data_IF_923880575424
#
_entry.id   IF_923880575424
#
_cell.length_a   1.000
_cell.length_b   1.000
_cell.length_c   1.000
_cell.angle_alpha   90.00
_cell.angle_beta   90.00
_cell.angle_gamma   90.00
#
_symmetry.space_group_name_H-M   'P 1'
#
loop_
_entity.id
_entity.type
_entity.pdbx_description
1 polymer ?
#
# COMPACT_ATOMS: atom_id res chain seq x y z
N UNK A 1 -7.67 2.68 -10.08
CA UNK A 1 -6.73 1.61 -10.78
C UNK A 1 -6.27 0.74 -9.01
N UNK A 2 -5.39 -0.90 -9.39
CA UNK A 2 -5.00 -1.62 -8.27
C UNK A 2 -3.77 -0.71 -8.30
N UNK A 3 -3.06 -0.75 -6.96
CA UNK A 3 -1.57 -0.70 -7.05
C UNK A 3 -1.16 -1.68 -5.83
N UNK A 4 -0.25 -2.56 -6.14
CA UNK A 4 0.30 -3.56 -5.36
C UNK A 4 1.41 -2.85 -4.32
N UNK A 5 1.79 -3.03 -2.93
CA UNK A 5 2.73 -2.66 -2.20
C UNK A 5 3.39 -3.62 -1.13
N UNK A 6 4.59 -3.60 -1.33
CA UNK A 6 5.34 -4.43 -0.73
C UNK A 6 5.73 -3.93 0.02
N UNK A 7 6.78 -4.47 1.29
CA UNK A 7 7.84 -4.32 2.18
C UNK A 7 7.50 -3.33 2.94
N UNK A 8 6.09 -3.66 3.67
CA UNK A 8 5.23 -3.40 4.26
C UNK A 8 5.78 -3.12 5.86
N UNK A 9 5.69 -2.27 6.90
CA UNK A 9 6.14 -2.54 8.37
C UNK A 9 5.37 -3.09 8.87
N UNK A 10 5.47 -4.29 9.98
CA UNK A 10 4.74 -4.75 10.48
C UNK A 10 3.56 -4.11 11.35
N UNK A 11 3.89 -2.85 11.82
CA UNK A 11 2.72 -2.18 12.71
C UNK A 11 2.16 -1.03 11.73
N UNK A 12 2.02 -1.36 10.38
CA UNK A 12 1.17 -0.60 9.75
C UNK A 12 -0.45 -1.54 9.53
N UNK A 13 -1.68 -0.84 9.59
CA UNK A 13 -2.80 -1.53 9.52
C UNK A 13 -3.02 -0.84 7.85
N UNK A 14 -4.42 -1.29 7.85
CA UNK A 14 -5.17 -0.81 6.86
C UNK A 14 -5.36 0.41 6.64
N UNK A 15 -5.59 1.42 7.63
CA UNK A 15 -6.06 2.66 7.72
C UNK A 15 -4.47 3.52 7.35
N UNK A 16 -3.66 2.84 7.98
CA UNK A 16 -1.85 3.86 8.20
C UNK A 16 -2.03 3.74 6.46
N UNK A 17 -1.99 2.92 6.08
CA UNK A 17 -2.09 2.48 3.90
C UNK A 17 -3.22 3.34 3.33
N UNK A 18 -4.40 3.23 3.76
CA UNK A 18 -4.82 4.27 3.18
C UNK A 18 -4.38 5.87 3.52
N UNK A 19 -4.41 6.13 4.76
CA UNK A 19 -4.01 7.74 4.90
C UNK A 19 -2.35 7.98 4.06
N UNK A 20 -1.32 6.89 3.97
CA UNK A 20 -0.55 6.66 3.01
C UNK A 20 -0.71 7.20 1.60
N UNK A 21 -1.87 7.01 1.09
CA UNK A 21 -1.97 7.20 -0.02
C UNK A 21 -3.23 8.43 -0.80
N UNK A 22 -4.03 8.49 0.68
CA UNK A 22 -4.63 9.54 0.21
C UNK A 22 -3.98 10.86 0.24
N UNK A 23 -3.30 11.09 1.01
CA UNK A 23 -1.83 12.05 1.11
C UNK A 23 -2.01 12.31 -1.07
N UNK A 24 -1.83 11.36 -2.05
CA UNK A 24 -1.96 11.54 -3.17
C UNK A 24 -2.90 11.95 -4.37
N UNK A 25 -3.85 11.26 -3.74
CA UNK A 25 -5.39 11.09 -4.55
C UNK A 25 -6.28 10.35 -3.48
N UNK A 26 -7.52 9.94 -4.40
CA UNK A 26 -8.46 9.56 -3.57
C UNK A 26 -8.55 7.62 -3.94
N UNK A 27 -8.08 7.10 -2.45
CA UNK A 27 -8.02 5.71 -2.16
C UNK A 27 -9.43 5.52 -1.86
N UNK A 28 -9.57 4.40 -2.65
CA UNK A 28 -11.33 3.73 -2.65
C UNK A 28 -11.24 2.22 -2.11
N UNK A 29 -9.94 1.97 -1.43
CA UNK A 29 -10.06 0.63 -0.79
C UNK A 29 -8.19 0.64 -0.32
N UNK A 30 -8.37 0.17 0.73
CA UNK A 30 -7.18 -0.26 1.15
C UNK A 30 -6.56 -1.43 2.05
N UNK A 31 -6.02 -2.44 1.78
CA UNK A 31 -6.03 -3.49 2.78
C UNK A 31 -4.82 -4.56 2.72
N UNK A 32 -3.95 -4.26 3.77
CA UNK A 32 -2.98 -5.30 4.43
C UNK A 32 -3.53 -6.47 4.31
N UNK A 33 -2.35 -7.51 3.39
CA UNK A 33 -2.61 -8.96 3.56
C UNK A 33 -1.87 -9.74 4.98
N UNK A 34 -2.70 -10.05 5.91
CA UNK A 34 -2.32 -10.79 6.84
C UNK A 34 -2.34 -12.50 6.84
N UNK A 35 -1.20 -12.78 7.70
CA UNK A 35 -1.67 -14.87 7.67
C UNK A 35 -2.57 -14.81 8.53
N UNK A 36 -3.17 -15.58 7.92
CA UNK A 36 -4.47 -16.12 8.77
C UNK A 36 -4.16 -17.02 10.01
N UNK A 37 -2.86 -17.40 10.49
CA UNK A 37 -2.47 -18.32 11.17
C UNK A 37 -1.86 -17.59 12.73
N UNK A 38 -1.05 -16.29 12.12
CA UNK A 38 -0.74 -15.44 13.41
C UNK A 38 -1.50 -14.05 13.08
N UNK A 39 -1.95 -13.76 12.36
CA UNK A 39 -3.04 -12.43 12.03
C UNK A 39 -1.53 -11.40 12.19
N UNK A 40 -0.31 -12.06 11.71
CA UNK A 40 0.89 -10.96 11.05
C UNK A 40 0.71 -10.02 9.85
N UNK A 41 1.45 -9.27 9.47
CA UNK A 41 1.35 -8.59 8.65
C UNK A 41 2.10 -9.55 7.10
N UNK A 42 1.78 -9.94 6.31
CA UNK A 42 2.93 -10.95 5.41
C UNK A 42 3.62 -9.68 4.72
N UNK A 43 3.49 -8.06 5.27
CA UNK A 43 4.40 -7.33 4.63
C UNK A 43 4.19 -6.67 3.29
N UNK A 44 2.58 -7.02 2.59
CA UNK A 44 2.62 -6.53 1.59
C UNK A 44 0.97 -6.32 1.73
N UNK A 45 0.32 -5.50 0.85
CA UNK A 45 -0.75 -5.30 0.71
C UNK A 45 -1.58 -4.52 -0.95
N UNK A 46 -2.76 -4.45 -1.35
CA UNK A 46 -3.34 -3.82 -1.89
C UNK A 46 -3.80 -2.25 -1.69
N UNK A 47 -3.98 -1.40 -2.23
CA UNK A 47 -4.51 -0.10 -2.72
C UNK A 47 -5.33 0.49 -3.78
N UNK A 48 -6.60 0.49 -3.40
CA UNK A 48 -7.40 0.58 -5.04
C UNK A 48 -7.38 1.95 -4.86
N UNK A 49 -7.27 2.78 -5.79
CA UNK A 49 -7.29 4.67 -5.92
C UNK A 49 -8.21 4.39 -7.33
N UNK A 50 -8.91 5.66 -6.77
CA UNK A 50 -9.96 6.23 -8.61
C UNK A 50 -9.10 7.39 -8.90
N UNK A 51 -8.53 7.82 -8.22
CA UNK A 51 -7.80 9.11 -8.80
C UNK A 51 -6.48 9.63 -8.14
N UNK A 52 -5.38 9.76 -9.12
CA UNK A 52 -3.85 10.03 -8.63
C UNK A 52 -2.93 8.60 -8.00
N UNK A 53 -3.75 7.73 -8.25
CA UNK A 53 -2.18 6.83 -8.56
C UNK A 53 -1.33 6.63 -8.96
N UNK A 54 -1.24 7.07 -10.22
CA UNK A 54 0.35 7.26 -10.95
C UNK A 54 1.19 8.28 -10.23
N UNK A 55 0.75 9.59 -9.35
CA UNK A 55 1.45 10.19 -8.86
C UNK A 55 1.95 9.45 -7.20
N UNK A 56 0.93 8.94 -6.80
CA UNK A 56 0.84 7.71 -5.55
C UNK A 56 2.00 7.36 -5.41
N UNK A 57 2.31 6.15 -6.63
CA UNK A 57 2.96 5.33 -7.43
C UNK A 57 4.69 5.90 -7.56
N UNK A 58 4.92 7.15 -7.86
CA UNK A 58 6.03 7.83 -8.10
C UNK A 58 6.17 8.41 -7.15
N UNK A 59 5.25 8.66 -6.04
CA UNK A 59 6.19 9.20 -4.79
C UNK A 59 6.46 8.35 -3.97
N UNK A 60 5.69 7.24 -3.68
CA UNK A 60 6.02 6.28 -2.58
C UNK A 60 6.90 5.10 -3.09
N UNK A 61 7.02 4.84 -3.75
CA UNK A 61 8.07 3.60 -4.52
C UNK A 61 9.21 3.98 -4.21
N UNK A 62 10.00 3.19 -3.25
CA UNK A 62 11.30 3.34 -2.97
C UNK A 62 11.19 4.27 -1.22
N UNK A 63 9.72 5.25 -0.84
CA UNK A 63 9.71 6.06 0.18
C UNK A 63 9.87 5.15 1.35
N UNK A 64 10.67 5.74 2.12
CA UNK A 64 11.05 5.21 3.08
C UNK A 64 9.99 5.08 4.51
N UNK A 65 9.07 4.04 4.82
CA UNK A 65 8.63 3.70 5.93
C UNK A 65 9.01 3.36 6.92
N UNK A 66 8.74 3.43 8.61
CA UNK A 66 9.43 3.09 9.56
C UNK A 66 10.33 2.60 9.19
N UNK A 67 11.26 2.84 8.51
CA UNK A 67 12.96 2.60 8.06
C UNK A 67 12.77 1.21 7.40
N UNK A 68 11.62 1.27 6.13
CA UNK A 68 11.83 0.49 5.57
C UNK A 68 11.20 1.23 3.95
N UNK A 69 11.80 0.44 2.95
CA UNK A 69 11.74 1.06 1.79
C UNK A 69 10.66 0.49 0.83
N UNK A 70 9.47 1.02 0.99
CA UNK A 70 8.34 0.42 0.33
C UNK A 70 8.44 0.43 -1.34
N UNK A 71 8.00 -0.89 -1.70
CA UNK A 71 8.10 -1.33 -3.57
C UNK A 71 6.36 -1.04 -3.85
N UNK A 72 5.93 -0.35 -4.49
CA UNK A 72 4.79 0.24 -4.85
C UNK A 72 4.93 0.31 -6.44
N UNK A 73 3.99 -0.58 -6.78
CA UNK A 73 3.57 -1.26 -7.97
C UNK A 73 2.32 -1.25 -8.61
N UNK A 74 1.59 -0.80 -9.99
CA UNK A 74 0.39 -0.78 -10.48
C UNK A 74 0.21 -2.76 -10.61
N UNK A 75 -0.32 -2.85 -9.66
CA UNK A 75 -1.47 -4.31 -9.95
C UNK A 75 -2.49 -4.42 -10.83
N UNK A 76 -2.01 -4.84 -12.36
CA UNK A 76 -2.81 -5.15 -12.78
C UNK A 76 -4.02 -6.67 -13.08
N UNK A 77 -5.52 -6.64 -12.69
CA UNK A 77 -5.36 -7.70 -13.06
C UNK A 77 -5.21 -8.75 -14.42
N UNK A 78 -5.54 -10.30 -13.97
CA UNK A 78 -4.78 -10.39 -15.16
C UNK A 78 -6.47 -11.09 -16.02
#
# INVERSE_FOLDING_TARGET
MNIYVGNISWGMNDQDLENLFAEHGTVTSAKIITDRMTNRSRGFGFVEMSDGAEAAIDALNEAEVDGRKLVVNESRPK
#
